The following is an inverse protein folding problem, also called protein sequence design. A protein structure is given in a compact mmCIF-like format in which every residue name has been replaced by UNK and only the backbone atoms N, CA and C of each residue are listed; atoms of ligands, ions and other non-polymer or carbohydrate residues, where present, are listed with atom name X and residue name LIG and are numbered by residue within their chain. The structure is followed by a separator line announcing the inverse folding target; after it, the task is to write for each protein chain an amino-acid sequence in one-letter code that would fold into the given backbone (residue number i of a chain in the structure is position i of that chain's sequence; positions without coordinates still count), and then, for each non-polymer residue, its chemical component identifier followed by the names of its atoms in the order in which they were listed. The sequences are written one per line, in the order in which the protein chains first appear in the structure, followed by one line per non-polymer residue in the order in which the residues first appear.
data_IF_002656319641
#
_entry.id   IF_002656319641
#
_cell.length_a   1.000
_cell.length_b   1.000
_cell.length_c   1.000
_cell.angle_alpha   90.00
_cell.angle_beta   90.00
_cell.angle_gamma   90.00
#
_symmetry.space_group_name_H-M   'P 1'
#
loop_
_entity.id
_entity.type
_entity.pdbx_description
1 polymer ?
#
# COMPACT_ATOMS: atom_id res chain seq x y z
N UNK A 1 -13.24 -6.81 -8.74
CA UNK A 1 -12.78 -5.68 -8.70
C UNK A 1 -13.35 -4.94 -10.03
N UNK A 2 -13.41 -3.62 -9.82
CA UNK A 2 -13.89 -3.06 -11.43
C UNK A 2 -12.48 -2.65 -11.72
N UNK A 3 -12.32 -2.80 -13.04
CA UNK A 3 -11.54 -2.48 -14.32
C UNK A 3 -10.88 -1.12 -14.48
N UNK A 4 -12.01 -0.42 -14.67
CA UNK A 4 -12.00 1.72 -15.03
C UNK A 4 -12.06 2.12 -14.49
N UNK A 5 -11.78 3.20 -13.91
CA UNK A 5 -12.72 4.52 -13.29
C UNK A 5 -12.84 5.56 -14.06
N UNK A 6 -14.05 6.17 -14.09
CA UNK A 6 -14.87 6.82 -14.87
C UNK A 6 -15.24 7.83 -14.03
N UNK A 7 -15.32 8.98 -14.09
CA UNK A 7 -16.23 9.92 -13.56
C UNK A 7 -17.41 9.45 -12.40
N UNK A 8 -18.01 8.20 -12.91
CA UNK A 8 -19.58 8.00 -12.51
C UNK A 8 -19.14 7.39 -11.29
N UNK A 9 -17.61 6.88 -10.94
CA UNK A 9 -17.07 5.70 -10.10
C UNK A 9 -16.80 6.84 -8.70
N UNK A 10 -16.62 7.67 -8.87
CA UNK A 10 -15.68 8.86 -8.00
C UNK A 10 -16.75 9.05 -6.38
N UNK A 11 -16.04 8.91 -5.56
CA UNK A 11 -16.48 8.81 -4.28
C UNK A 11 -17.75 10.28 -4.16
N UNK A 12 -18.61 9.84 -3.40
CA UNK A 12 -19.43 10.56 -3.25
C UNK A 12 -20.07 10.46 -1.71
N UNK A 13 -19.54 10.26 -0.74
CA UNK A 13 -19.49 9.88 0.65
C UNK A 13 -18.74 10.79 1.03
N UNK A 14 -18.23 12.16 0.38
CA UNK A 14 -17.80 13.33 0.99
C UNK A 14 -17.99 14.70 0.64
N UNK A 15 -17.54 15.52 1.38
CA UNK A 15 -18.02 16.62 0.83
C UNK A 15 -17.89 17.03 -0.36
N UNK A 16 -18.55 17.81 -0.78
CA UNK A 16 -18.82 18.59 -2.21
C UNK A 16 -17.17 19.02 -2.73
N UNK A 17 -16.66 19.76 -1.81
CA UNK A 17 -15.30 20.55 -2.25
C UNK A 17 -14.95 19.32 -2.37
N UNK A 18 -14.34 18.37 -1.63
CA UNK A 18 -13.51 17.30 -1.52
C UNK A 18 -13.66 16.19 -3.01
N UNK A 19 -14.92 16.50 -3.38
CA UNK A 19 -15.88 15.66 -4.68
C UNK A 19 -15.24 16.59 -5.58
N UNK A 20 -15.73 17.86 -6.01
CA UNK A 20 -14.99 19.01 -6.86
C UNK A 20 -13.43 18.50 -7.02
N UNK A 21 -12.53 18.29 -6.05
CA UNK A 21 -11.33 18.76 -6.14
C UNK A 21 -11.06 16.96 -6.72
N UNK A 22 -11.46 15.91 -6.37
CA UNK A 22 -11.62 14.91 -7.20
C UNK A 22 -11.30 14.45 -8.67
N UNK A 23 -12.71 14.94 -8.95
CA UNK A 23 -13.09 15.30 -10.32
C UNK A 23 -12.10 15.90 -11.26
N UNK A 24 -12.28 17.49 -10.55
CA UNK A 24 -10.85 18.10 -11.01
C UNK A 24 -10.25 17.17 -11.28
N UNK A 25 -8.85 16.86 -10.30
CA UNK A 25 -8.08 15.86 -10.79
C UNK A 25 -8.22 14.48 -11.84
N UNK A 26 -8.64 14.12 -11.72
CA UNK A 26 -9.24 12.68 -12.22
C UNK A 26 -9.34 13.06 -13.52
N UNK A 27 -9.81 14.35 -14.30
CA UNK A 27 -9.91 15.05 -15.60
C UNK A 27 -8.71 15.32 -16.27
N UNK A 28 -7.38 15.80 -15.36
CA UNK A 28 -6.17 15.70 -15.84
C UNK A 28 -5.47 15.14 -15.82
N UNK A 29 -6.13 12.99 -15.47
CA UNK A 29 -5.08 11.87 -15.78
C UNK A 29 -5.69 11.53 -17.03
N UNK A 30 -4.90 10.50 -17.33
CA UNK A 30 -4.96 9.35 -18.17
C UNK A 30 -5.84 8.02 -17.82
N UNK A 31 -7.20 7.60 -18.32
CA UNK A 31 -8.00 6.70 -17.21
C UNK A 31 -8.63 6.20 -18.43
N UNK A 32 -9.37 5.38 -18.26
CA UNK A 32 -10.20 4.07 -19.12
C UNK A 32 -9.72 2.66 -19.38
N UNK A 33 -8.46 2.43 -19.41
CA UNK A 33 -7.76 1.22 -19.65
C UNK A 33 -6.63 0.60 -18.74
N UNK A 34 -7.08 -0.53 -17.99
CA UNK A 34 -5.77 -1.06 -16.79
C UNK A 34 -4.66 -1.05 -17.43
N UNK A 35 -4.55 -1.19 -18.91
CA UNK A 35 -3.27 -1.45 -19.72
C UNK A 35 -2.46 -0.09 -20.02
N UNK A 36 -3.34 1.18 -19.72
CA UNK A 36 -2.77 2.49 -20.33
C UNK A 36 -1.23 2.56 -19.99
N UNK A 37 -0.75 3.26 -20.70
CA UNK A 37 0.82 3.49 -20.20
C UNK A 37 1.38 4.27 -19.33
N UNK A 38 2.48 4.23 -18.16
CA UNK A 38 2.55 5.73 -17.44
C UNK A 38 2.82 6.63 -18.65
N UNK A 39 3.02 8.22 -17.76
CA UNK A 39 2.64 9.39 -18.83
C UNK A 39 3.59 10.51 -17.56
N UNK A 40 4.02 11.37 -18.43
CA UNK A 40 3.89 12.67 -17.37
C UNK A 40 2.39 13.19 -16.86
N UNK A 41 1.70 13.15 -17.75
CA UNK A 41 0.31 13.92 -17.07
C UNK A 41 -0.19 13.12 -16.18
N UNK A 42 0.34 11.91 -15.76
CA UNK A 42 -0.11 10.86 -14.86
C UNK A 42 -1.33 9.86 -15.47
N UNK A 43 -1.44 8.85 -15.51
CA UNK A 43 -1.88 7.37 -15.43
C UNK A 43 -2.70 7.14 -14.15
N UNK A 44 -4.27 6.74 -14.44
CA UNK A 44 -4.59 6.50 -13.62
C UNK A 44 -4.11 4.65 -13.18
N UNK A 45 -4.21 4.25 -12.51
CA UNK A 45 -3.97 2.34 -11.82
C UNK A 45 -4.97 2.06 -11.47
N UNK A 46 -5.94 1.00 -12.23
CA UNK A 46 -7.00 0.91 -11.09
C UNK A 46 -7.00 -0.27 -11.54
N UNK A 47 -7.53 -1.57 -10.57
CA UNK A 47 -8.08 -1.30 -9.18
C UNK A 47 -6.70 -0.94 -8.16
N UNK A 48 -5.50 -0.85 -8.59
CA UNK A 48 -3.93 0.20 -8.02
C UNK A 48 -3.35 -0.36 -7.86
N UNK A 49 -2.32 -0.81 -7.47
CA UNK A 49 -0.88 -1.43 -6.97
C UNK A 49 -1.07 -1.96 -5.97
N UNK A 50 -1.84 -1.80 -5.05
CA UNK A 50 -2.17 -2.86 -4.34
C UNK A 50 -3.57 -3.22 -4.33
N UNK A 51 -3.97 -3.40 -5.64
CA UNK A 51 -5.17 -3.23 -6.00
C UNK A 51 -5.59 -4.98 -6.19
N UNK A 52 -7.27 -5.56 -6.36
CA UNK A 52 -7.63 -6.82 -7.08
C UNK A 52 -7.08 -7.83 -5.97
N UNK A 53 -6.84 -8.98 -6.23
CA UNK A 53 -6.72 -10.00 -5.38
C UNK A 53 -5.30 -10.13 -4.98
N UNK A 54 -4.48 -9.57 -5.21
CA UNK A 54 -3.12 -9.89 -5.16
C UNK A 54 -2.72 -9.93 -3.74
N UNK A 55 -2.87 -9.48 -3.21
CA UNK A 55 -2.50 -9.01 -1.56
C UNK A 55 -2.76 -9.89 -0.01
N UNK A 56 -3.86 -10.32 -0.68
CA UNK A 56 -4.58 -11.28 0.43
C UNK A 56 -4.55 -12.82 0.22
N UNK A 57 -3.79 -13.13 -0.18
CA UNK A 57 -3.82 -15.15 -0.12
C UNK A 57 -5.10 -15.77 -0.16
N UNK A 58 -5.46 -16.44 -0.89
CA UNK A 58 -6.89 -17.04 -1.15
C UNK A 58 -6.81 -18.03 0.08
N UNK A 59 -8.04 -18.52 0.66
CA UNK A 59 -8.70 -19.87 0.94
C UNK A 59 -9.59 -20.70 -0.46
N UNK A 60 -8.87 -21.76 -0.06
CA UNK A 60 -9.44 -22.55 -1.20
C UNK A 60 -10.16 -23.89 -0.34
N UNK A 61 -11.18 -24.77 -0.77
CA UNK A 61 -12.18 -25.63 0.11
C UNK A 61 -11.99 -26.88 -1.36
N UNK A 62 -11.99 -27.75 -0.89
CA UNK A 62 -11.12 -28.46 -1.85
C UNK A 62 -12.45 -29.46 -2.27
N UNK A 63 -13.69 -29.79 -1.12
CA UNK A 63 -14.99 -30.60 -0.76
C UNK A 63 -15.65 -29.27 -1.73
N UNK A 64 -15.79 -28.66 -1.64
CA UNK A 64 -16.67 -27.51 -2.86
C UNK A 64 -16.53 -27.14 -3.90
N UNK A 65 -15.11 -27.03 -4.09
CA UNK A 65 -14.53 -26.50 -5.31
C UNK A 65 -14.52 -24.58 -5.31
N UNK A 66 -14.46 -24.08 -3.80
CA UNK A 66 -15.22 -22.95 -3.68
C UNK A 66 -13.60 -22.38 -3.36
N UNK A 67 -13.45 -21.09 -3.86
CA UNK A 67 -11.99 -19.97 -3.72
C UNK A 67 -13.17 -18.90 -3.11
N UNK A 68 -12.05 -18.21 -1.96
CA UNK A 68 -12.58 -17.22 -1.09
C UNK A 68 -11.20 -16.04 -1.60
N UNK A 69 -11.63 -15.15 -1.84
CA UNK A 69 -10.64 -14.35 -2.23
C UNK A 69 -11.13 -12.84 -1.65
N UNK A 70 -10.08 -11.66 -0.89
CA UNK A 70 -10.35 -10.74 -0.70
C UNK A 70 -9.93 -9.58 -2.06
N UNK A 71 -10.41 -8.91 -2.16
CA UNK A 71 -9.55 -8.13 -3.33
C UNK A 71 -9.78 -6.49 -2.94
N UNK A 72 -9.02 -5.42 -2.61
CA UNK A 72 -9.06 -4.34 -3.34
C UNK A 72 -9.58 -3.24 -4.23
N UNK A 73 -10.51 -2.31 -4.38
CA UNK A 73 -10.30 -1.40 -5.48
C UNK A 73 -9.74 0.06 -5.09
N UNK A 74 -8.42 0.50 -4.92
CA UNK A 74 -7.94 1.20 -4.74
C UNK A 74 -7.56 2.05 -6.15
N UNK A 75 -8.21 3.08 -6.50
CA UNK A 75 -6.94 4.24 -7.12
C UNK A 75 -5.71 4.55 -7.28
N UNK A 76 -4.52 4.91 -7.85
CA UNK A 76 -3.43 5.13 -8.20
C UNK A 76 -3.28 5.79 -9.33
N UNK A 77 -2.14 6.71 -9.34
CA UNK A 77 -1.82 7.96 -10.22
C UNK A 77 -0.21 7.12 -9.99
N UNK A 78 0.08 6.63 -11.60
CA UNK A 78 1.71 6.83 -11.89
C UNK A 78 1.95 7.81 -12.68
N UNK A 79 2.70 8.78 -12.35
CA UNK A 79 3.66 9.87 -13.14
C UNK A 79 4.84 9.68 -12.98
N UNK A 80 5.37 10.27 -15.00
CA UNK A 80 6.69 10.00 -15.24
C UNK A 80 6.83 11.42 -14.99
N UNK A 81 8.30 11.18 -14.45
CA UNK A 81 9.20 12.80 -14.94
C UNK A 81 10.64 12.52 -15.68
N UNK A 82 10.96 13.76 -16.01
CA UNK A 82 12.20 13.64 -16.70
C UNK A 82 12.83 13.42 -15.60
N UNK A 83 14.24 12.93 -16.08
CA UNK A 83 15.34 12.41 -14.93
C UNK A 83 16.77 13.02 -16.29
N UNK A 84 17.29 14.55 -15.71
CA UNK A 84 18.68 14.62 -15.93
C UNK A 84 20.01 13.73 -16.28
N UNK A 85 20.08 13.76 -17.26
CA UNK A 85 21.00 12.46 -17.92
C UNK A 85 22.27 13.30 -18.16
N UNK A 86 22.52 14.43 -18.46
CA UNK A 86 23.37 15.40 -19.09
C UNK A 86 24.15 15.87 -17.91
N UNK A 87 24.84 15.36 -16.97
CA UNK A 87 25.26 16.53 -15.60
C UNK A 87 26.36 15.53 -14.95
N UNK A 88 27.02 14.69 -15.38
CA UNK A 88 28.56 14.57 -14.24
C UNK A 88 29.86 15.39 -13.86
N UNK A 89 30.14 16.07 -15.01
CA UNK A 89 31.40 17.43 -15.13
C UNK A 89 31.42 18.23 -14.07
N UNK A 90 29.86 18.69 -13.60
CA UNK A 90 30.31 20.13 -13.45
C UNK A 90 29.09 20.45 -11.93
N UNK A 91 28.57 19.65 -11.76
CA UNK A 91 27.54 19.23 -10.39
C UNK A 91 28.08 20.05 -9.18
N UNK A 92 27.39 20.72 -8.75
CA UNK A 92 27.44 21.20 -6.85
C UNK A 92 26.84 20.06 -6.25
N UNK A 93 26.61 19.49 -4.93
CA UNK A 93 26.02 18.46 -4.35
C UNK A 93 24.66 18.80 -4.14
N UNK A 94 24.21 19.90 -4.24
CA UNK A 94 22.73 19.99 -4.47
C UNK A 94 22.20 19.71 -5.89
N UNK A 95 22.48 20.01 -6.76
CA UNK A 95 22.27 19.47 -8.20
C UNK A 95 22.45 17.71 -8.09
N UNK A 96 23.48 17.19 -7.49
CA UNK A 96 23.62 15.87 -7.75
C UNK A 96 23.08 15.47 -6.55
N UNK A 97 22.61 15.92 -5.60
CA UNK A 97 21.77 14.99 -4.74
C UNK A 97 20.01 15.06 -4.80
N UNK A 98 19.24 16.17 -5.34
CA UNK A 98 18.57 16.30 -6.16
C UNK A 98 18.14 15.08 -7.87
N UNK A 99 19.38 15.23 -8.00
CA UNK A 99 19.28 14.13 -9.30
C UNK A 99 19.47 12.84 -9.00
N UNK A 100 20.05 12.40 -7.61
CA UNK A 100 20.12 11.00 -7.37
C UNK A 100 18.93 10.38 -6.64
N UNK A 101 18.21 11.76 -5.85
CA UNK A 101 16.92 11.76 -5.52
C UNK A 101 15.79 11.11 -5.89
N UNK A 102 15.70 12.04 -7.45
CA UNK A 102 15.02 11.73 -8.32
C UNK A 102 14.83 10.04 -8.84
N UNK A 103 16.10 9.65 -8.99
CA UNK A 103 16.69 8.53 -9.48
C UNK A 103 16.40 7.21 -8.67
N UNK A 104 16.95 7.47 -7.29
CA UNK A 104 16.93 6.53 -5.78
C UNK A 104 15.99 6.37 -4.79
N UNK A 105 15.05 7.49 -4.66
CA UNK A 105 14.58 7.77 -3.60
C UNK A 105 13.17 7.96 -3.73
N UNK A 106 12.85 8.67 -4.83
CA UNK A 106 11.76 9.42 -5.30
C UNK A 106 10.52 8.37 -5.18
N UNK A 107 11.05 7.51 -5.74
CA UNK A 107 9.94 6.14 -5.96
C UNK A 107 8.89 5.78 -4.70
N UNK A 108 9.51 6.04 -3.70
CA UNK A 108 9.41 5.25 -2.08
C UNK A 108 8.92 6.75 -1.25
N UNK A 109 9.70 7.65 -1.25
CA UNK A 109 9.45 8.80 -0.66
C UNK A 109 8.40 10.03 -1.39
N UNK A 110 8.17 9.77 -2.70
CA UNK A 110 7.65 10.86 -3.26
C UNK A 110 8.12 11.91 -4.20
N UNK A 111 7.57 12.73 -5.10
CA UNK A 111 8.52 14.01 -5.09
C UNK A 111 8.83 15.06 -4.84
N UNK A 112 7.64 15.20 -3.83
CA UNK A 112 7.81 16.33 -2.56
C UNK A 112 8.57 16.13 -1.51
N UNK A 113 9.09 14.73 -1.35
CA UNK A 113 9.89 14.18 -0.32
C UNK A 113 8.72 14.14 0.80
N UNK A 114 7.35 13.96 0.77
CA UNK A 114 6.36 13.59 1.62
C UNK A 114 6.09 12.49 2.13
N UNK A 115 6.66 11.65 1.25
CA UNK A 115 6.04 9.95 1.85
C UNK A 115 5.27 9.46 0.50
N UNK A 116 5.29 7.64 0.78
CA UNK A 116 4.09 7.29 0.31
C UNK A 116 3.84 5.56 0.69
N UNK A 117 2.80 5.44 1.02
CA UNK A 117 2.02 4.35 1.57
C UNK A 117 2.74 3.95 3.01
N UNK A 118 3.90 3.06 3.01
CA UNK A 118 4.56 2.84 4.37
C UNK A 118 5.51 3.43 4.63
N UNK A 119 6.46 4.08 3.54
CA UNK A 119 7.35 5.08 3.54
C UNK A 119 6.98 6.40 4.00
N UNK A 120 7.94 6.40 5.09
CA UNK A 120 8.20 8.08 5.76
C UNK A 120 8.43 8.87 4.71
N UNK A 121 7.73 10.08 5.71
CA UNK A 121 8.10 11.34 4.68
C UNK A 121 9.42 12.10 5.22
N UNK A 122 10.37 12.33 4.72
CA UNK A 122 11.78 13.05 4.59
C UNK A 122 11.90 14.50 4.68
N UNK A 123 10.50 15.28 4.64
CA UNK A 123 10.09 16.56 5.24
C UNK A 123 10.86 16.30 6.45
N UNK A 124 11.40 17.71 6.62
CA UNK A 124 11.93 18.04 8.32
C UNK A 124 13.03 16.95 8.99
N UNK A 125 13.42 16.20 7.85
CA UNK A 125 14.50 14.86 8.42
C UNK A 125 15.70 15.53 9.12
N UNK A 126 16.56 16.68 8.93
CA UNK A 126 17.32 17.14 9.65
C UNK A 126 17.22 17.67 10.76
N UNK A 127 15.89 17.58 11.50
CA UNK A 127 15.63 17.62 13.01
C UNK A 127 15.47 16.59 13.84
N UNK A 128 16.13 15.43 13.35
CA UNK A 128 16.19 13.69 13.58
C UNK A 128 17.52 13.10 13.27
N UNK A 129 18.30 13.10 12.06
CA UNK A 129 19.32 12.91 11.93
C UNK A 129 20.30 14.14 11.30
N UNK A 130 21.49 13.81 11.70
CA UNK A 130 23.19 14.13 11.17
C UNK A 130 23.21 13.75 10.20
N UNK A 131 24.08 14.75 9.12
CA UNK A 131 25.11 14.15 7.90
C UNK A 131 25.38 12.38 8.36
N UNK A 132 26.29 11.99 9.13
CA UNK A 132 26.74 10.62 9.76
C UNK A 132 25.73 9.53 9.87
N UNK A 133 24.52 9.99 10.39
CA UNK A 133 23.22 9.37 11.23
C UNK A 133 22.47 8.77 10.04
N UNK A 134 22.11 10.16 8.87
CA UNK A 134 21.79 9.93 7.83
C UNK A 134 22.29 8.63 6.84
N UNK A 135 23.49 9.06 6.21
CA UNK A 135 24.63 8.40 5.82
C UNK A 135 24.19 6.76 6.10
N UNK A 136 24.95 6.86 7.38
CA UNK A 136 24.85 5.59 8.16
C UNK A 136 23.49 5.02 8.05
N UNK A 137 22.24 5.33 7.79
CA UNK A 137 21.00 4.74 7.90
C UNK A 137 20.72 4.47 6.40
N UNK A 138 21.18 5.10 5.29
CA UNK A 138 21.35 4.92 3.55
C UNK A 138 21.72 3.88 3.78
N UNK A 139 23.21 3.71 3.98
CA UNK A 139 24.14 2.31 3.69
C UNK A 139 23.25 1.16 4.36
N UNK A 140 22.88 1.20 5.81
CA UNK A 140 22.28 0.09 6.48
C UNK A 140 20.79 -0.59 6.17
N UNK A 141 20.07 0.49 5.32
CA UNK A 141 18.60 0.47 5.46
C UNK A 141 17.87 0.60 6.81
N UNK A 142 16.44 0.48 6.87
CA UNK A 142 15.47 -0.04 8.16
C UNK A 142 14.32 -0.08 7.68
N UNK A 143 13.71 -1.31 8.11
CA UNK A 143 12.08 -1.85 7.92
C UNK A 143 12.26 -1.99 6.55
N UNK A 144 11.60 -1.93 6.18
CA UNK A 144 11.05 -1.60 4.28
C UNK A 144 12.55 -0.99 3.55
N UNK A 145 12.64 0.13 4.08
CA UNK A 145 13.93 0.48 3.25
C UNK A 145 15.16 -0.67 2.96
N UNK A 146 15.59 -0.45 1.88
CA UNK A 146 16.54 -1.46 1.21
C UNK A 146 17.93 -0.72 2.00
N UNK A 147 18.78 -1.45 2.14
CA UNK A 147 20.31 -1.39 2.30
C UNK A 147 20.81 -0.72 0.85
N UNK A 148 21.81 1.03 0.28
CA UNK A 148 21.62 1.18 -0.62
C UNK A 148 23.20 1.52 -0.82
N UNK A 149 23.82 -0.10 -0.55
CA UNK A 149 25.12 0.03 -0.46
C UNK A 149 25.87 0.36 -1.54
N UNK A 150 25.54 0.43 -2.84
CA UNK A 150 25.90 0.41 -4.20
C UNK A 150 26.39 1.87 -4.25
N UNK A 151 25.73 2.89 -2.93
CA UNK A 151 26.06 4.48 -3.55
C UNK A 151 27.46 4.56 -3.14
N UNK A 152 27.83 5.33 -3.46
CA UNK A 152 29.45 6.08 -3.30
C UNK A 152 29.57 6.71 -2.03
N UNK A 153 30.40 7.13 -1.46
CA UNK A 153 30.56 8.36 -0.23
C UNK A 153 30.28 9.42 -0.29
N UNK A 154 30.50 9.92 -1.70
CA UNK A 154 30.25 11.16 -2.06
C UNK A 154 28.20 11.18 -2.77
N UNK A 155 28.25 10.09 -3.73
CA UNK A 155 26.74 10.39 -3.56
C UNK A 155 25.92 10.34 -2.44
N UNK A 156 26.15 9.28 -1.55
CA UNK A 156 25.21 9.65 -0.33
C UNK A 156 25.39 10.74 0.27
N UNK A 157 26.55 11.57 0.37
CA UNK A 157 26.89 13.04 0.77
C UNK A 157 25.81 14.21 -0.08
N UNK A 158 25.92 13.60 -1.50
CA UNK A 158 25.35 14.74 -2.14
C UNK A 158 23.67 14.80 -1.88
N UNK A 159 23.40 13.25 -1.63
CA UNK A 159 21.42 13.13 -1.06
C UNK A 159 21.52 13.37 0.81
N UNK A 160 22.29 13.54 1.30
CA UNK A 160 22.36 14.22 2.39
C UNK A 160 22.31 15.57 2.35
N UNK A 161 23.14 16.27 1.53
CA UNK A 161 22.57 17.74 1.36
C UNK A 161 21.66 18.16 0.96
N UNK A 162 20.98 17.79 0.32
CA UNK A 162 19.61 18.08 -0.26
C UNK A 162 18.12 17.59 0.72
N UNK A 163 18.36 16.45 1.49
CA UNK A 163 17.51 16.02 2.19
C UNK A 163 17.58 16.86 3.64
N UNK A 164 18.54 17.38 4.01
CA UNK A 164 18.95 17.52 5.41
C UNK A 164 18.86 19.13 5.33
N UNK A 165 18.76 19.41 3.74
CA UNK A 165 18.80 20.52 3.62
C UNK A 165 20.37 21.81 4.13
N UNK A 166 21.48 20.40 3.95
CA UNK A 166 22.87 21.42 4.87
C UNK A 166 23.36 22.21 3.82
N UNK A 167 22.90 24.01 4.14
CA UNK A 167 23.81 24.91 3.02
C UNK A 167 24.80 24.96 2.60
N UNK A 168 26.28 24.51 3.93
CA UNK A 168 27.24 24.84 3.82
C UNK A 168 27.75 23.54 2.87
N UNK A 169 27.10 22.45 2.70
CA UNK A 169 27.52 21.20 1.89
C UNK A 169 26.91 21.22 0.63
N UNK A 170 25.81 22.16 0.15
CA UNK A 170 25.26 21.93 -1.03
C UNK A 170 26.02 23.15 -2.08
N UNK A 171 26.45 23.76 -1.77
CA UNK A 171 27.31 24.58 -2.59
C UNK A 171 28.74 23.69 -2.77
N UNK A 172 29.32 22.56 -2.79
CA UNK A 172 30.52 21.81 -2.75
C UNK A 172 30.58 21.30 -3.94
N UNK A 173 31.47 21.17 -4.63
CA UNK A 173 31.60 20.60 -6.14
C UNK A 173 30.90 18.68 -5.63
N UNK A 174 30.31 18.25 -6.29
CA UNK A 174 30.17 17.03 -6.68
C UNK A 174 31.26 16.23 -7.12
N UNK A 175 31.65 15.13 -6.66
CA UNK A 175 33.00 14.22 -7.12
C UNK A 175 32.13 12.93 -7.40
N UNK A 176 31.73 12.71 -8.71
CA UNK A 176 31.41 11.50 -9.49
C UNK A 176 32.34 10.23 -9.28
N UNK A 177 31.70 8.85 -8.56
CA UNK A 177 32.55 7.80 -8.12
C UNK A 177 33.22 7.59 -9.86
N UNK A 178 33.66 6.95 -9.64
CA UNK A 178 34.42 6.00 -11.13
C UNK A 178 33.46 5.08 -11.65
N UNK A 179 32.66 5.00 -12.14
CA UNK A 179 31.94 4.01 -12.52
C UNK A 179 31.83 3.79 -14.17
N UNK A 180 31.77 2.80 -14.97
CA UNK A 180 31.64 2.21 -16.31
C UNK A 180 30.39 3.24 -16.30
N UNK A 181 29.99 3.98 -17.52
CA UNK A 181 28.77 3.72 -17.64
C UNK A 181 28.14 2.93 -18.45
N UNK A 182 27.33 2.39 -18.09
CA UNK A 182 25.94 1.30 -18.51
C UNK A 182 25.07 1.90 -19.30
N UNK A 183 24.99 1.78 -20.46
CA UNK A 183 23.62 2.75 -21.38
C UNK A 183 22.32 1.80 -20.87
N UNK A 184 22.46 0.92 -20.36
CA UNK A 184 21.09 0.02 -19.68
C UNK A 184 20.41 1.02 -18.54
N UNK A 185 21.40 1.67 -17.56
CA UNK A 185 20.80 1.76 -16.72
C UNK A 185 20.62 3.57 -16.85
N UNK A 186 20.69 4.18 -18.00
CA UNK A 186 20.20 5.22 -18.75
C UNK A 186 19.09 5.22 -18.85
N UNK A 187 18.18 5.54 -17.89
CA UNK A 187 16.89 5.73 -18.55
C UNK A 187 16.36 7.16 -18.04
N UNK A 188 15.94 8.17 -19.02
CA UNK A 188 15.63 9.52 -19.78
C UNK A 188 14.16 9.93 -18.28
N UNK A 189 13.84 8.88 -17.55
CA UNK A 189 12.58 9.03 -17.18
C UNK A 189 12.50 8.35 -15.63
N UNK A 190 11.99 8.79 -14.85
CA UNK A 190 11.52 8.05 -13.54
C UNK A 190 10.28 8.03 -13.43
N UNK A 191 9.82 7.19 -12.13
CA UNK A 191 8.03 7.46 -11.52
C UNK A 191 8.58 8.27 -10.16
N UNK A 192 7.42 8.79 -10.09
CA UNK A 192 7.13 9.59 -9.03
C UNK A 192 6.81 8.78 -7.69
N UNK A 193 6.71 7.46 -8.03
CA UNK A 193 6.55 6.21 -7.21
C UNK A 193 4.89 6.15 -6.90
N UNK A 194 4.66 4.90 -6.03
CA UNK A 194 3.02 4.72 -5.82
C UNK A 194 2.23 5.90 -4.84
N UNK A 195 1.79 6.31 -5.75
CA UNK A 195 0.76 7.55 -5.51
C UNK A 195 -0.84 7.21 -5.60
N UNK A 196 -1.25 7.47 -3.93
CA UNK A 196 -2.66 6.88 -4.01
C UNK A 196 -3.37 7.95 -4.65
N UNK A 197 -4.77 7.67 -5.12
CA UNK A 197 -5.88 8.67 -5.45
C UNK A 197 -6.95 9.10 -4.29
N UNK A 198 -6.66 9.81 -3.68
CA UNK A 198 -7.07 9.89 -2.11
C UNK A 198 -8.06 11.32 -2.33
N UNK A 199 -9.24 11.25 -1.36
CA UNK A 199 -9.62 12.35 -0.94
C UNK A 199 -9.24 13.51 -0.03
N UNK A 200 -9.44 14.53 0.27
CA UNK A 200 -8.90 15.28 1.11
C UNK A 200 -9.09 14.61 2.92
N UNK A 201 -9.94 13.90 3.13
CA UNK A 201 -10.29 13.16 4.27
C UNK A 201 -9.33 11.80 4.47
N UNK A 202 -8.83 11.23 3.03
CA UNK A 202 -7.84 10.64 3.00
C UNK A 202 -8.53 8.97 2.83
N UNK A 203 -10.19 9.34 2.22
CA UNK A 203 -10.79 8.07 1.43
C UNK A 203 -10.25 8.04 0.19
N UNK A 204 -10.22 6.91 0.02
CA UNK A 204 -10.21 6.36 -1.69
C UNK A 204 -11.02 7.21 -2.86
N UNK A 205 -10.22 7.76 -3.63
CA UNK A 205 -11.21 8.67 -4.62
C UNK A 205 -12.49 8.00 -5.13
N UNK A 206 -12.33 6.88 -5.52
CA UNK A 206 -13.77 5.99 -6.02
C UNK A 206 -14.41 5.54 -4.66
N UNK A 207 -16.27 5.66 -5.68
CA UNK A 207 -17.38 5.08 -4.52
C UNK A 207 -17.02 3.55 -3.79
N UNK A 208 -17.53 3.10 -2.37
CA UNK A 208 -17.21 1.76 -2.35
C UNK A 208 -18.22 0.54 -3.11
N UNK A 209 -17.60 -0.81 -2.74
CA UNK A 209 -16.72 -0.93 -1.80
C UNK A 209 -15.12 -1.05 -2.00
N UNK A 210 -14.36 -0.76 -1.01
CA UNK A 210 -12.60 -0.28 -1.42
C UNK A 210 -12.19 -1.95 -1.13
N UNK A 211 -12.33 -2.34 0.19
CA UNK A 211 -11.98 -3.83 0.15
C UNK A 211 -13.42 -5.11 0.17
N UNK A 212 -12.92 -6.27 -0.31
CA UNK A 212 -13.99 -6.77 -0.63
C UNK A 212 -13.64 -8.35 0.06
N UNK A 213 -14.40 -9.54 0.25
CA UNK A 213 -14.03 -10.69 0.59
C UNK A 213 -15.14 -11.83 -0.70
N UNK A 214 -14.68 -12.26 -1.63
CA UNK A 214 -15.99 -12.86 -2.34
C UNK A 214 -15.94 -14.38 -1.92
N UNK A 215 -16.76 -15.24 -2.42
CA UNK A 215 -16.34 -16.73 -2.87
C UNK A 215 -17.05 -17.03 -4.62
N UNK A 216 -16.03 -18.03 -5.02
CA UNK A 216 -15.78 -18.33 -6.36
C UNK A 216 -16.18 -19.85 -6.44
N UNK A 217 -16.58 -20.34 -7.10
CA UNK A 217 -17.07 -21.58 -7.76
C UNK A 217 -16.03 -21.50 -8.62
N UNK A 218 -14.47 -22.83 -8.52
CA UNK A 218 -13.66 -22.46 -9.01
C UNK A 218 -13.75 -23.50 -10.62
N UNK A 219 -15.12 -24.33 -9.96
CA UNK A 219 -15.46 -25.38 -11.70
C UNK A 219 -16.03 -24.44 -12.53
N UNK A 220 -16.83 -23.33 -12.40
CA UNK A 220 -17.67 -22.47 -13.30
C UNK A 220 -17.40 -21.35 -13.62
N UNK A 221 -16.45 -20.87 -12.21
CA UNK A 221 -16.09 -19.29 -12.47
C UNK A 221 -16.85 -18.41 -12.21
N UNK A 222 -18.47 -19.36 -11.06
CA UNK A 222 -19.39 -18.34 -10.83
C UNK A 222 -18.96 -17.54 -9.68
N UNK A 223 -19.48 -16.43 -9.62
CA UNK A 223 -18.95 -15.45 -8.32
C UNK A 223 -20.25 -16.13 -7.32
N UNK A 224 -20.31 -16.78 -6.31
CA UNK A 224 -21.07 -17.36 -5.10
C UNK A 224 -21.68 -15.63 -4.75
N UNK A 225 -20.90 -15.40 -3.99
CA UNK A 225 -21.28 -13.69 -2.77
C UNK A 225 -20.43 -13.09 -2.88
N UNK A 226 -20.69 -11.89 -2.63
CA UNK A 226 -19.11 -11.22 -2.04
C UNK A 226 -20.12 -9.97 -1.21
N UNK A 227 -19.45 -9.46 -0.31
CA UNK A 227 -19.03 -8.62 1.07
C UNK A 227 -18.64 -7.41 0.46
N UNK A 228 -18.54 -6.43 1.56
CA UNK A 228 -17.24 -5.28 1.59
C UNK A 228 -16.59 -5.77 3.08
N UNK A 229 -15.30 -5.75 3.10
CA UNK A 229 -14.57 -6.31 4.11
C UNK A 229 -13.89 -5.09 4.95
N UNK A 230 -14.40 -4.79 5.77
CA UNK A 230 -13.92 -3.57 6.72
C UNK A 230 -14.52 -2.50 6.65
N UNK A 231 -14.79 -1.32 7.82
CA UNK A 231 -15.37 -0.57 8.04
C UNK A 231 -14.68 0.62 8.37
N UNK A 232 -15.02 1.87 8.44
CA UNK A 232 -14.57 2.97 8.73
C UNK A 232 -15.86 3.71 10.29
N UNK A 233 -15.65 3.98 11.46
CA UNK A 233 -15.89 4.01 12.42
C UNK A 233 -16.98 5.45 12.19
N UNK A 234 -16.22 6.76 11.81
CA UNK A 234 -16.99 7.83 11.27
C UNK A 234 -18.19 7.77 10.47
N UNK A 235 -18.00 6.32 9.59
CA UNK A 235 -18.69 6.22 8.58
C UNK A 235 -19.89 5.88 9.07
N UNK A 236 -19.85 4.56 9.55
CA UNK A 236 -20.48 3.57 10.26
C UNK A 236 -21.83 4.82 10.98
N UNK A 237 -20.92 5.45 11.75
CA UNK A 237 -22.03 5.98 12.61
C UNK A 237 -22.40 7.18 12.38
N UNK A 238 -22.20 7.03 11.06
CA UNK A 238 -23.44 8.50 10.34
C UNK A 238 -24.26 7.42 9.16
N UNK A 239 -24.68 6.24 9.61
CA UNK A 239 -25.88 5.30 9.21
C UNK A 239 -24.75 4.22 7.88
N UNK A 240 -23.65 4.79 7.52
CA UNK A 240 -23.09 4.32 6.08
C UNK A 240 -23.02 2.47 6.30
N UNK A 241 -23.40 1.84 5.55
CA UNK A 241 -23.01 0.50 5.46
C UNK A 241 -21.84 0.44 5.22
N UNK A 242 -21.18 -1.19 5.94
CA UNK A 242 -19.82 -1.36 5.23
C UNK A 242 -18.98 -1.01 4.11
N UNK A 243 -18.15 -0.27 3.80
CA UNK A 243 -17.63 0.70 2.65
C UNK A 243 -16.66 -0.49 2.46
N UNK A 244 -16.39 -1.20 2.57
CA UNK A 244 -14.96 -2.23 3.14
C UNK A 244 -13.70 -1.01 3.47
N UNK A 245 -12.66 -1.79 3.72
CA UNK A 245 -11.01 -0.96 3.63
C UNK A 245 -10.08 -1.17 3.46
N UNK A 246 -9.24 -0.99 2.49
CA UNK A 246 -7.95 -1.86 1.76
C UNK A 246 -7.21 -2.90 2.80
N UNK A 247 -7.15 -4.44 2.11
CA UNK A 247 -7.35 -5.46 2.98
C UNK A 247 -5.66 -5.87 2.54
N UNK A 248 -4.96 -6.41 3.54
CA UNK A 248 -3.61 -7.04 3.13
C UNK A 248 -3.92 -8.52 4.25
N UNK A 249 -3.47 -9.16 3.74
CA UNK A 249 -3.75 -10.77 4.14
C UNK A 249 -4.62 -11.16 4.00
N UNK A 250 -4.16 -12.85 3.87
CA UNK A 250 -5.46 -13.69 3.51
C UNK A 250 -6.39 -14.34 4.72
N UNK A 251 -7.42 -15.15 4.22
CA UNK A 251 -8.42 -15.97 5.08
C UNK A 251 -7.92 -17.57 5.37
N UNK A 252 -8.99 -17.66 6.00
CA UNK A 252 -8.71 -19.37 6.05
C UNK A 252 -10.08 -20.22 6.54
N UNK A 253 -10.10 -21.17 5.40
CA UNK A 253 -11.68 -21.70 5.65
C UNK A 253 -11.24 -23.04 6.64
N UNK A 254 -12.81 -23.76 6.66
CA UNK A 254 -12.55 -24.84 7.81
C UNK A 254 -13.63 -26.02 7.23
N UNK A 255 -13.46 -27.20 7.42
CA UNK A 255 -14.06 -28.17 6.54
C UNK A 255 -15.67 -28.01 7.64
N UNK A 256 -15.67 -27.48 8.43
CA UNK A 256 -17.18 -27.14 9.17
C UNK A 256 -17.70 -26.07 8.96
N UNK A 257 -17.43 -25.47 7.60
CA UNK A 257 -18.19 -24.25 6.66
C UNK A 257 -18.12 -22.74 7.40
N UNK A 258 -17.10 -22.56 8.26
CA UNK A 258 -16.23 -21.46 8.82
C UNK A 258 -15.27 -20.69 7.55
N UNK A 259 -15.19 -19.23 7.50
CA UNK A 259 -14.40 -18.37 6.75
C UNK A 259 -13.95 -17.30 8.12
N UNK A 260 -12.56 -17.44 8.13
CA UNK A 260 -11.86 -16.13 8.75
C UNK A 260 -11.09 -15.41 8.35
N UNK A 261 -11.14 -14.40 8.96
CA UNK A 261 -10.58 -13.02 8.25
C UNK A 261 -9.73 -12.12 8.82
N UNK A 262 -8.89 -11.55 9.29
CA UNK A 262 -8.71 -10.17 9.72
C UNK A 262 -8.32 -9.20 9.10
N UNK A 263 -8.07 -9.45 7.51
CA UNK A 263 -7.09 -8.32 6.78
C UNK A 263 -7.42 -6.85 6.73
N UNK A 264 -8.65 -6.39 7.30
CA UNK A 264 -9.04 -4.79 7.08
C UNK A 264 -8.63 -4.03 8.10
N UNK A 265 -8.08 -2.80 7.61
CA UNK A 265 -7.66 -1.43 8.52
C UNK A 265 -7.89 -1.46 9.88
N UNK A 266 -9.43 -1.49 9.96
CA UNK A 266 -10.01 -1.48 11.20
C UNK A 266 -9.83 -2.30 12.27
N UNK A 267 -9.16 -3.59 12.11
CA UNK A 267 -8.57 -4.29 12.94
C UNK A 267 -9.37 -5.48 13.99
N UNK A 268 -10.36 -5.68 12.72
CA UNK A 268 -11.30 -6.56 13.44
C UNK A 268 -10.64 -8.15 12.62
N UNK A 269 -11.05 -9.31 13.51
CA UNK A 269 -11.08 -10.64 13.05
C UNK A 269 -12.29 -10.92 12.78
N UNK A 270 -12.63 -11.39 11.26
CA UNK A 270 -14.29 -11.99 11.20
C UNK A 270 -14.26 -13.28 11.19
N UNK A 271 -15.76 -14.00 11.31
CA UNK A 271 -16.11 -14.89 10.92
C UNK A 271 -17.02 -15.18 9.86
N UNK A 272 -17.25 -15.68 8.91
CA UNK A 272 -18.12 -15.63 7.96
C UNK A 272 -18.64 -16.99 7.48
N UNK A 273 -19.95 -17.86 7.14
CA UNK A 273 -20.59 -18.73 6.53
C UNK A 273 -20.21 -18.69 5.29
N UNK A 274 -19.35 -20.06 4.82
CA UNK A 274 -18.31 -20.18 4.13
C UNK A 274 -19.54 -20.19 3.05
N UNK A 275 -20.65 -20.71 2.92
CA UNK A 275 -21.59 -20.94 1.80
C UNK A 275 -22.73 -19.60 1.32
N UNK A 276 -23.13 -18.64 2.47
CA UNK A 276 -23.70 -17.41 1.93
C UNK A 276 -22.92 -16.42 2.76
N UNK A 277 -21.71 -16.10 3.16
CA UNK A 277 -20.84 -15.11 3.39
C UNK A 277 -21.65 -14.32 4.68
N UNK A 278 -22.49 -14.75 5.10
CA UNK A 278 -23.14 -14.61 6.51
C UNK A 278 -22.09 -13.84 7.69
N UNK A 279 -22.18 -12.53 8.07
CA UNK A 279 -21.10 -12.60 9.28
C UNK A 279 -21.66 -13.29 10.36
N UNK A 280 -20.95 -13.86 11.26
CA UNK A 280 -21.50 -14.79 12.01
C UNK A 280 -20.58 -14.23 13.56
N UNK A 281 -19.48 -13.72 13.22
CA UNK A 281 -19.08 -13.57 14.72
C UNK A 281 -17.99 -13.01 14.16
N UNK A 282 -17.54 -11.26 14.90
CA UNK A 282 -16.36 -10.74 15.11
C UNK A 282 -15.70 -10.19 16.11
N UNK A 283 -14.48 -9.62 16.37
CA UNK A 283 -14.05 -9.14 17.31
C UNK A 283 -12.90 -8.28 17.26
N UNK A 284 -12.28 -7.11 18.11
CA UNK A 284 -11.44 -6.47 17.88
C UNK A 284 -10.20 -7.34 18.22
N UNK A 285 -9.06 -7.03 17.52
CA UNK A 285 -7.43 -7.49 17.71
C UNK A 285 -6.92 -6.36 18.33
N UNK A 286 -5.58 -6.65 19.29
CA UNK A 286 -5.22 -5.68 19.95
C UNK A 286 -4.21 -4.42 19.20
N UNK A 287 -3.88 -5.39 17.87
CA UNK A 287 -3.39 -4.52 16.26
C UNK A 287 -3.87 -5.23 15.03
N UNK A 288 -4.47 -4.23 13.92
CA UNK A 288 -4.53 -5.06 12.82
C UNK A 288 -3.67 -6.25 12.46
N UNK A 289 -4.53 -7.54 12.37
CA UNK A 289 -4.10 -8.93 11.52
C UNK A 289 -3.87 -8.48 9.92
N UNK A 290 -2.50 -8.05 9.36
CA UNK A 290 -1.97 -7.84 8.22
C UNK A 290 -1.64 -9.43 7.75
N UNK A 291 -2.09 -10.73 8.35
CA UNK A 291 -1.60 -12.42 7.98
C UNK A 291 -2.91 -13.01 7.75
N UNK A 292 -2.54 -14.00 7.18
CA UNK A 292 -3.50 -15.40 6.81
C UNK A 292 -3.47 -15.73 8.62
N UNK A 293 -4.99 -16.21 8.81
CA UNK A 293 -4.69 -16.69 9.98
C UNK A 293 -4.14 -17.95 9.93
N UNK A 294 -3.67 -19.23 11.06
CA UNK A 294 -3.75 -20.76 10.83
C UNK A 294 -4.22 -21.60 11.54
N UNK A 295 -5.05 -22.21 11.09
CA UNK A 295 -6.05 -23.22 11.85
C UNK A 295 -4.98 -24.55 12.36
N UNK A 296 -5.10 -25.03 13.39
CA UNK A 296 -4.35 -26.24 13.98
C UNK A 296 -5.33 -26.78 14.92
N UNK A 297 -5.01 -28.08 15.57
CA UNK A 297 -5.48 -28.81 16.53
C UNK A 297 -4.60 -29.30 17.62
N UNK A 298 -4.85 -29.00 18.96
CA UNK A 298 -4.11 -29.45 19.83
C UNK A 298 -4.86 -30.09 21.00
N UNK A 299 -4.59 -31.38 21.09
CA UNK A 299 -5.29 -32.21 22.57
C UNK A 299 -6.68 -32.00 22.02
N UNK A 300 -6.90 -32.86 20.98
CA UNK A 300 -8.49 -32.44 20.37
C UNK A 300 -8.93 -31.45 20.22
N UNK A 301 -8.38 -30.22 20.14
CA UNK A 301 -9.22 -29.51 19.94
C UNK A 301 -8.78 -28.20 19.42
N UNK A 302 -9.96 -27.41 18.33
CA UNK A 302 -9.56 -26.90 17.51
C UNK A 302 -8.71 -25.18 17.56
N UNK A 303 -7.58 -24.45 17.13
CA UNK A 303 -7.85 -23.86 17.08
C UNK A 303 -7.36 -22.62 15.91
N UNK A 304 -8.07 -21.41 15.70
CA UNK A 304 -7.32 -20.32 14.83
C UNK A 304 -6.69 -19.40 15.75
N UNK A 305 -5.39 -19.28 15.27
CA UNK A 305 -4.05 -18.06 15.59
C UNK A 305 -4.29 -16.60 14.36
N UNK A 306 -4.05 -15.64 14.76
CA UNK A 306 -3.77 -14.57 13.96
C UNK A 306 -2.43 -13.59 14.66
N UNK A 307 -1.73 -13.25 14.03
CA UNK A 307 -0.30 -12.57 14.41
C UNK A 307 -1.19 -11.07 14.09
N UNK A 308 -0.66 -10.58 15.19
CA UNK A 308 -1.58 -9.07 15.52
C UNK A 308 -0.37 -8.20 15.00
N UNK A 309 0.34 -8.48 13.78
CA UNK A 309 1.62 -7.45 13.96
C UNK A 309 1.14 -5.74 13.42
N UNK A 310 0.33 -5.66 13.51
CA UNK A 310 0.03 -4.42 12.46
C UNK A 310 0.96 -3.48 11.84
N UNK A 311 1.21 -2.19 11.88
CA UNK A 311 1.54 -0.89 11.25
C UNK A 311 1.87 -0.62 9.88
N UNK A 312 1.01 -1.53 9.23
CA UNK A 312 0.73 -1.15 7.66
C UNK A 312 -0.48 -0.03 7.72
N UNK A 313 -0.36 0.45 6.63
CA UNK A 313 -1.44 1.88 6.25
C UNK A 313 -1.71 2.46 7.77
N UNK A 314 -0.81 3.31 8.08
CA UNK A 314 -0.90 3.88 9.64
C UNK A 314 -1.68 3.47 10.63
N UNK A 315 -1.91 2.02 10.66
CA UNK A 315 -2.37 1.56 12.04
C UNK A 315 -1.66 1.06 12.99
N UNK A 316 -2.01 1.32 14.05
CA UNK A 316 -0.92 0.86 15.30
C UNK A 316 -0.25 -0.60 15.39
N UNK A 317 0.81 -0.67 15.56
CA UNK A 317 2.00 -1.54 15.39
C UNK A 317 1.45 -2.45 16.31
N UNK A 318 1.72 -3.49 16.18
CA UNK A 318 1.78 -4.80 17.64
C UNK A 318 2.68 -5.83 17.33
N UNK A 319 2.88 -6.64 18.25
CA UNK A 319 3.88 -7.57 18.22
C UNK A 319 2.87 -9.50 18.59
N UNK A 320 1.73 -9.15 19.04
CA UNK A 320 1.26 -10.18 19.57
C UNK A 320 0.47 -11.03 18.87
N UNK A 321 0.51 -12.49 19.39
CA UNK A 321 -0.22 -13.23 18.61
C UNK A 321 -1.80 -13.93 19.52
N UNK A 322 -2.78 -13.59 18.31
CA UNK A 322 -4.45 -13.82 19.45
C UNK A 322 -4.98 -15.26 18.72
N UNK A 323 -5.14 -16.32 19.93
CA UNK A 323 -5.74 -17.73 19.72
C UNK A 323 -7.51 -17.63 20.23
N UNK A 324 -7.78 -18.34 18.80
CA UNK A 324 -9.82 -18.35 19.17
C UNK A 324 -9.51 -19.97 19.19
N UNK A 325 -10.82 -20.31 20.25
CA UNK A 325 -11.63 -22.07 19.92
C UNK A 325 -12.72 -21.27 20.08
N UNK A 326 -13.48 -22.45 19.42
CA UNK A 326 -14.66 -22.68 20.45
C UNK A 326 -14.96 -22.81 21.60
N UNK A 327 -15.74 -22.95 22.30
CA UNK A 327 -16.10 -23.56 23.65
C UNK A 327 -16.20 -24.72 23.47
N UNK A 328 -15.66 -25.63 24.44
CA UNK A 328 -16.01 -26.84 24.77
C UNK A 328 -17.41 -27.31 24.83
N UNK A 329 -18.19 -28.12 24.37
CA UNK A 329 -19.43 -28.57 24.13
C UNK A 329 -19.98 -28.56 25.04
N UNK A 330 -21.29 -27.64 25.53
CA UNK A 330 -22.52 -27.43 26.48
C UNK A 330 -23.23 -28.78 25.82
#
# INVERSE_FOLDING_TARGET
ARQSLTESDLNTLVPDSSYQDIKKRLATYKTGFIFNPPSKQGTVIFPGFDGGAEWGGPAFDPETGIIYINANEMPWVLTMVDVNQNTESNENNLQAGQRLYIKTCMACHGAERQGSGNNPTLIDVNKKYNEDQFTQLVTSGRRMMLPLTQLSVSEKKAIASYILDLKSLQKGKFIAPPRAEDAYYKMPYSSTGYNKFLTKEGYPAVSPPWGTISAINLNTGELLWKNALGEYPELKAKGIPATGTENYGGSAVTAGGLLFIAASKDGKFRCFNKTNGKLLWETELPAPGFATPSVYEANGKQYIVIACGGGKLGTKSGDAYVAFSLPDKK
#
